data_IF_250094563018
#
_entry.id   IF_250094563018
#
_cell.length_a   1.000
_cell.length_b   1.000
_cell.length_c   1.000
_cell.angle_alpha   90.00
_cell.angle_beta   90.00
_cell.angle_gamma   90.00
#
_symmetry.space_group_name_H-M   'P 1'
#
loop_
_entity.id
_entity.type
_entity.pdbx_description
1 polymer ?
#
# COMPACT_ATOMS: atom_id res chain seq x y z
N UNK A 1 -8.52 -19.70 24.65
CA UNK A 1 -7.67 -18.69 24.52
C UNK A 1 -6.37 -19.17 24.57
N UNK A 2 -5.24 -18.49 23.91
CA UNK A 2 -5.18 -17.26 22.61
C UNK A 2 -3.72 -17.65 22.27
N UNK A 3 -4.15 -18.31 20.65
CA UNK A 3 -2.52 -18.67 20.54
C UNK A 3 -2.00 -17.35 19.38
N UNK A 4 -0.96 -16.78 20.00
CA UNK A 4 -0.16 -15.29 19.41
C UNK A 4 1.32 -15.75 18.45
N UNK A 5 0.63 -16.04 17.18
CA UNK A 5 1.31 -15.86 15.82
C UNK A 5 3.06 -15.65 15.90
N UNK A 6 3.99 -16.90 15.72
CA UNK A 6 5.02 -17.20 15.56
C UNK A 6 5.28 -15.81 14.24
N UNK A 7 6.66 -15.14 14.47
CA UNK A 7 7.39 -14.29 13.66
C UNK A 7 8.30 -15.16 13.71
N UNK A 8 8.89 -15.57 11.88
CA UNK A 8 10.40 -15.92 11.41
C UNK A 8 10.39 -15.11 10.76
N UNK A 9 11.80 -14.74 11.94
CA UNK A 9 12.64 -13.55 10.59
C UNK A 9 13.84 -14.78 10.34
N UNK A 10 14.11 -13.98 9.13
CA UNK A 10 15.48 -15.12 8.83
C UNK A 10 16.58 -13.82 8.19
N UNK A 11 17.64 -13.49 8.38
CA UNK A 11 18.55 -12.76 8.21
C UNK A 11 19.85 -13.21 7.15
N UNK A 12 20.22 -12.81 6.16
CA UNK A 12 21.39 -13.50 5.19
C UNK A 12 22.05 -12.14 4.99
N UNK A 13 23.43 -12.35 6.08
CA UNK A 13 24.78 -11.62 5.65
C UNK A 13 25.57 -12.13 5.00
N UNK A 14 25.71 -12.03 3.85
CA UNK A 14 27.05 -11.77 3.04
C UNK A 14 27.10 -10.88 1.95
N UNK A 15 28.76 -9.71 2.51
CA UNK A 15 29.94 -10.46 2.30
C UNK A 15 30.47 -10.64 0.94
N UNK A 16 31.50 -9.47 0.88
CA UNK A 16 32.83 -9.63 -0.10
C UNK A 16 33.52 -8.75 -0.53
N UNK A 17 34.76 -8.66 0.06
CA UNK A 17 35.86 -7.84 -0.15
C UNK A 17 36.07 -7.41 -1.65
N UNK A 18 37.04 -6.54 -2.18
CA UNK A 18 38.20 -6.20 -3.13
C UNK A 18 39.03 -5.35 -2.58
N UNK A 19 39.91 -5.49 -2.05
CA UNK A 19 41.23 -4.57 -2.24
C UNK A 19 42.13 -4.48 -3.14
N UNK A 20 42.96 -3.31 -3.33
CA UNK A 20 44.15 -3.43 -4.20
C UNK A 20 44.56 -1.78 -3.95
N UNK A 21 45.61 -1.82 -3.99
CA UNK A 21 46.84 -0.56 -3.81
C UNK A 21 47.40 -0.15 -4.41
N UNK A 22 47.81 0.91 -4.96
CA UNK A 22 48.97 1.30 -5.44
C UNK A 22 49.50 2.68 -5.68
N UNK A 23 50.49 3.39 -5.31
CA UNK A 23 51.32 4.40 -4.83
C UNK A 23 51.17 5.32 -5.69
N UNK A 24 51.84 6.62 -5.13
CA UNK A 24 52.84 7.46 -5.76
C UNK A 24 52.07 9.14 -6.47
N UNK A 25 51.74 9.52 -5.98
CA UNK A 25 52.61 10.88 -5.99
C UNK A 25 52.81 11.94 -6.96
N UNK A 26 52.43 13.69 -7.29
CA UNK A 26 52.64 13.87 -8.10
C UNK A 26 52.17 15.22 -8.08
N UNK A 27 53.31 16.36 -7.82
CA UNK A 27 52.59 17.87 -7.39
C UNK A 27 52.72 18.42 -8.82
N UNK A 28 51.88 20.01 -8.39
CA UNK A 28 52.48 20.94 -9.01
C UNK A 28 51.03 21.35 -10.08
N UNK A 29 50.17 22.79 -9.70
CA UNK A 29 49.94 23.70 -10.73
C UNK A 29 48.17 24.09 -10.77
N UNK A 30 48.58 25.47 -9.96
CA UNK A 30 47.14 26.12 -10.28
C UNK A 30 47.31 26.95 -11.73
N UNK A 31 45.63 26.91 -12.28
CA UNK A 31 45.36 27.68 -13.53
C UNK A 31 44.08 28.22 -13.11
N UNK A 32 43.92 29.30 -13.30
CA UNK A 32 42.48 29.87 -13.06
C UNK A 32 41.72 29.91 -14.41
N UNK A 33 40.19 30.36 -14.45
CA UNK A 33 39.71 30.83 -15.58
C UNK A 33 38.62 29.60 -16.22
N UNK A 34 37.34 29.94 -15.82
CA UNK A 34 36.39 29.25 -17.06
C UNK A 34 34.97 29.59 -16.11
N UNK A 35 34.49 31.08 -16.27
CA UNK A 35 33.30 31.43 -15.99
C UNK A 35 32.24 31.04 -17.25
N UNK A 36 31.04 30.13 -16.24
CA UNK A 36 30.28 29.74 -16.99
C UNK A 36 28.69 29.45 -16.75
N UNK A 37 27.77 30.58 -16.37
CA UNK A 37 26.37 30.51 -16.44
C UNK A 37 26.22 29.00 -15.24
N UNK A 38 25.77 29.84 -14.29
CA UNK A 38 24.71 28.93 -13.08
C UNK A 38 23.56 29.47 -13.73
N UNK A 39 22.78 28.60 -14.54
CA UNK A 39 21.21 28.20 -15.15
C UNK A 39 20.90 27.63 -13.64
N UNK A 40 20.72 27.66 -12.95
CA UNK A 40 19.85 27.30 -11.77
C UNK A 40 18.43 26.92 -12.14
N UNK A 41 18.52 25.99 -13.17
CA UNK A 41 17.46 25.29 -13.12
C UNK A 41 17.21 24.23 -11.71
N UNK A 42 16.70 24.78 -11.07
CA UNK A 42 16.37 24.10 -9.65
C UNK A 42 15.82 22.38 -10.15
N UNK A 43 16.36 21.40 -11.01
CA UNK A 43 15.91 19.84 -10.97
C UNK A 43 15.68 19.86 -9.24
N UNK A 44 14.45 20.12 -9.11
CA UNK A 44 13.86 19.62 -7.90
C UNK A 44 13.74 18.02 -7.89
N UNK A 45 14.84 17.83 -6.98
CA UNK A 45 15.23 16.18 -6.21
C UNK A 45 14.43 15.62 -6.14
N UNK A 46 14.00 14.38 -6.75
CA UNK A 46 12.92 13.65 -6.42
C UNK A 46 12.68 12.97 -4.90
N UNK A 47 11.95 14.26 -4.55
CA UNK A 47 11.79 14.41 -3.14
C UNK A 47 10.78 12.92 -2.59
N UNK A 48 11.70 11.93 -1.58
CA UNK A 48 10.81 10.78 -1.12
C UNK A 48 9.92 11.59 -0.31
N UNK A 49 8.91 12.73 -0.35
CA UNK A 49 7.69 14.01 0.85
C UNK A 49 6.95 12.94 0.51
N UNK A 50 6.36 13.10 1.76
CA UNK A 50 4.59 12.58 1.62
C UNK A 50 3.82 13.48 1.48
N UNK A 51 2.76 13.16 0.77
CA UNK A 51 1.92 14.20 0.39
C UNK A 51 0.66 14.21 1.32
N UNK A 52 0.44 15.07 1.90
CA UNK A 52 -1.12 14.89 2.91
C UNK A 52 -2.35 14.83 1.69
N UNK A 53 -2.96 14.03 2.15
CA UNK A 53 -4.49 13.63 1.39
C UNK A 53 -5.27 14.02 1.95
N UNK A 54 -5.68 14.13 3.32
CA UNK A 54 -6.56 13.97 4.13
C UNK A 54 -6.46 14.19 5.94
N UNK A 55 -6.95 15.22 6.70
CA UNK A 55 -7.15 15.62 8.16
C UNK A 55 -8.09 15.17 9.15
N UNK A 56 -7.93 14.31 9.84
CA UNK A 56 -9.18 14.33 11.13
C UNK A 56 -8.50 15.11 12.26
N UNK A 57 -9.52 15.21 13.45
CA UNK A 57 -9.69 15.59 14.83
C UNK A 57 -9.20 14.77 15.59
N UNK A 58 -9.35 13.32 15.17
CA UNK A 58 -8.95 12.37 16.13
C UNK A 58 -8.74 11.07 15.33
N UNK A 59 -7.47 9.86 16.24
CA UNK A 59 -7.52 8.87 15.71
C UNK A 59 -8.19 7.65 14.94
N UNK A 60 -9.52 7.33 15.65
CA UNK A 60 -10.76 6.78 14.88
C UNK A 60 -10.86 7.57 14.11
N UNK A 61 -11.40 9.29 13.74
CA UNK A 61 -11.63 9.52 12.45
C UNK A 61 -10.97 9.42 11.34
N UNK A 62 -9.15 9.54 11.80
CA UNK A 62 -8.38 9.63 11.01
C UNK A 62 -8.24 7.95 9.85
N UNK A 63 -8.68 6.79 10.72
CA UNK A 63 -8.52 5.15 10.87
C UNK A 63 -9.56 4.97 9.78
N UNK A 64 -10.85 5.73 10.10
CA UNK A 64 -12.34 5.71 9.11
C UNK A 64 -11.89 6.49 7.81
N UNK A 65 -11.29 7.25 7.59
CA UNK A 65 -10.95 8.07 6.31
C UNK A 65 -9.64 7.49 5.81
N UNK A 66 -8.65 6.60 6.34
CA UNK A 66 -7.80 5.73 5.68
C UNK A 66 -8.57 4.47 5.09
N UNK A 67 -9.10 3.63 5.94
CA UNK A 67 -10.34 2.84 5.33
C UNK A 67 -10.82 3.09 4.01
N UNK A 68 -11.69 4.50 3.97
CA UNK A 68 -12.26 4.89 2.90
C UNK A 68 -11.64 5.31 2.15
N UNK A 69 -10.15 5.95 2.55
CA UNK A 69 -9.58 6.33 1.06
C UNK A 69 -9.38 5.17 0.81
N UNK A 70 -8.62 4.18 1.10
CA UNK A 70 -8.51 2.62 0.78
C UNK A 70 -9.02 1.96 -0.04
N UNK A 71 -10.55 2.19 0.64
CA UNK A 71 -12.23 1.36 -0.76
C UNK A 71 -12.21 2.43 -1.51
N UNK A 72 -12.07 3.54 -1.57
CA UNK A 72 -12.34 4.73 -2.83
C UNK A 72 -11.12 4.22 -3.83
N UNK A 73 -9.92 3.85 -4.02
CA UNK A 73 -9.03 3.86 -4.56
C UNK A 73 -9.20 2.81 -4.73
N UNK A 74 -9.49 1.50 -4.32
CA UNK A 74 -9.75 0.23 -4.62
C UNK A 74 -8.37 -0.70 -4.06
N UNK A 75 -7.80 -0.25 -3.36
CA UNK A 75 -6.32 -0.75 -2.62
C UNK A 75 -6.78 -0.83 -1.15
N UNK A 76 -6.24 -2.18 -0.55
CA UNK A 76 -5.63 -2.64 0.27
C UNK A 76 -4.27 -2.13 0.74
N UNK A 77 -3.98 -2.02 2.59
CA UNK A 77 -2.77 -1.56 2.79
C UNK A 77 -2.86 -2.34 4.49
N UNK A 78 -1.56 -2.69 4.53
CA UNK A 78 -1.42 -3.58 5.57
C UNK A 78 -0.26 -2.48 6.62
N UNK A 79 -0.16 -2.91 7.92
CA UNK A 79 0.78 -1.86 9.10
C UNK A 79 1.86 -2.53 8.44
N UNK A 80 3.26 -1.45 8.20
CA UNK A 80 4.64 -1.67 7.75
C UNK A 80 5.61 -1.72 9.65
N UNK A 81 5.28 -0.03 9.57
CA UNK A 81 6.08 0.09 11.20
C UNK A 81 5.32 1.14 11.43
N UNK A 82 5.87 1.46 12.74
CA UNK A 82 5.05 2.51 13.66
C UNK A 82 6.20 3.25 14.08
N UNK A 83 6.54 4.46 14.38
CA UNK A 83 7.90 5.35 14.72
C UNK A 83 7.55 6.57 15.47
N UNK A 84 8.04 6.67 16.65
CA UNK A 84 7.51 7.91 17.44
C UNK A 84 8.98 9.01 16.85
N UNK A 85 9.01 9.29 15.80
CA UNK A 85 10.59 10.62 15.62
C UNK A 85 10.34 11.98 16.11
N UNK A 86 11.12 12.31 16.73
CA UNK A 86 11.04 13.86 17.26
C UNK A 86 9.96 14.64 17.15
N UNK A 87 9.53 14.71 15.83
CA UNK A 87 8.34 15.50 15.52
C UNK A 87 6.77 14.97 16.04
N UNK A 88 6.57 13.91 15.95
CA UNK A 88 5.54 13.36 16.26
C UNK A 88 5.51 12.02 15.85
N UNK A 89 4.04 11.23 16.17
CA UNK A 89 3.90 9.74 16.12
C UNK A 89 3.33 9.60 14.62
N UNK A 90 4.15 8.57 13.97
CA UNK A 90 4.09 7.97 12.43
C UNK A 90 3.32 6.85 12.47
N UNK A 91 2.75 6.29 12.06
CA UNK A 91 2.11 4.85 11.72
C UNK A 91 1.98 4.51 10.24
N UNK A 92 2.74 3.99 9.29
CA UNK A 92 2.82 3.23 8.02
C UNK A 92 2.46 2.21 7.85
N UNK A 93 1.52 2.09 6.16
CA UNK A 93 0.70 1.54 6.11
C UNK A 93 1.68 0.87 4.57
N UNK A 94 1.86 0.07 4.37
CA UNK A 94 2.27 -0.35 2.86
C UNK A 94 1.05 -1.03 1.83
N UNK A 95 1.33 -0.72 0.28
CA UNK A 95 0.02 -1.44 -0.27
C UNK A 95 -0.06 -2.76 -0.38
N UNK A 96 -0.61 -3.93 -0.63
CA UNK A 96 -1.08 -5.23 -0.63
C UNK A 96 -1.39 -5.63 -1.41
N UNK A 97 -2.18 -4.39 -2.33
CA UNK A 97 -3.11 -5.02 -2.97
C UNK A 97 -2.07 -5.41 -4.67
N UNK A 98 -0.52 -4.85 -4.67
CA UNK A 98 -0.56 -4.90 -5.98
C UNK A 98 1.49 -5.91 -5.80
N UNK A 99 2.46 -6.10 -6.76
CA UNK A 99 3.26 -6.90 -6.71
C UNK A 99 4.33 -6.04 -6.24
N UNK A 100 5.03 -6.18 -5.66
CA UNK A 100 6.50 -4.92 -5.17
C UNK A 100 6.04 -3.73 -4.93
N UNK A 101 4.49 -3.31 -4.53
CA UNK A 101 4.17 -1.59 -4.86
C UNK A 101 5.11 -0.93 -3.98
N UNK A 102 5.79 0.23 -4.50
CA UNK A 102 6.12 1.19 -3.75
C UNK A 102 5.76 2.23 -2.92
N UNK A 103 3.94 2.32 -3.07
CA UNK A 103 2.92 2.54 -2.75
C UNK A 103 3.16 2.62 -1.01
N UNK A 104 3.02 3.81 0.02
CA UNK A 104 2.90 4.01 1.06
C UNK A 104 2.14 4.82 1.62
N UNK A 105 1.18 4.88 2.68
CA UNK A 105 0.24 5.70 3.33
C UNK A 105 0.78 6.46 5.06
N UNK A 106 1.08 6.98 5.33
CA UNK A 106 1.45 7.70 6.51
C UNK A 106 0.41 8.35 7.31
N UNK A 107 0.15 7.44 8.57
CA UNK A 107 -1.10 8.23 9.36
C UNK A 107 -0.04 8.97 10.51
N UNK A 108 0.02 10.52 10.56
CA UNK A 108 0.98 11.51 10.94
C UNK A 108 0.05 12.26 11.94
N UNK A 109 0.64 12.18 13.31
CA UNK A 109 -0.22 13.06 14.66
C UNK A 109 0.95 13.76 14.36
N UNK A 110 0.44 15.09 14.61
CA UNK A 110 1.17 16.28 14.97
C UNK A 110 0.02 16.91 15.79
N UNK A 111 0.51 17.35 17.08
CA UNK A 111 -0.34 17.93 17.68
C UNK A 111 -1.36 17.02 18.49
N UNK A 112 -2.78 17.99 18.42
CA UNK A 112 -4.05 17.12 18.54
C UNK A 112 -4.50 16.80 17.03
N UNK A 113 -3.87 16.53 16.09
CA UNK A 113 -4.12 16.39 14.75
C UNK A 113 -3.37 15.12 13.84
N UNK A 114 -4.50 14.56 13.24
CA UNK A 114 -4.16 13.67 12.46
C UNK A 114 -3.85 14.05 10.94
N UNK A 115 -3.22 13.54 10.57
CA UNK A 115 -2.79 13.61 9.10
C UNK A 115 -2.72 12.25 8.21
N UNK A 116 -3.78 12.40 7.51
CA UNK A 116 -2.95 10.96 6.35
C UNK A 116 -2.37 11.52 5.25
N UNK A 117 -0.78 11.08 4.80
CA UNK A 117 -0.23 11.36 4.13
C UNK A 117 0.49 10.07 3.06
N UNK A 118 0.12 10.25 1.76
CA UNK A 118 0.66 9.10 0.58
C UNK A 118 2.34 9.51 0.08
N UNK A 119 2.83 8.30 -0.09
CA UNK A 119 4.43 8.64 -0.73
C UNK A 119 4.47 7.47 -2.09
N UNK A 120 4.95 7.40 -3.17
CA UNK A 120 5.26 6.80 -3.50
C UNK A 120 3.84 6.53 -5.01
N UNK A 121 3.91 5.53 -6.31
CA UNK A 121 3.16 5.50 -7.10
C UNK A 121 2.75 3.66 -6.69
N UNK A 122 1.35 3.46 -6.73
CA UNK A 122 1.14 2.14 -7.16
C UNK A 122 1.82 1.88 -8.81
N UNK A 123 2.19 0.02 -8.26
CA UNK A 123 2.62 -0.39 -9.38
C UNK A 123 1.68 -1.18 -9.99
N UNK A 124 1.73 -0.59 -11.96
CA UNK A 124 0.70 -1.97 -12.57
C UNK A 124 0.18 -2.90 -12.58
N UNK A 125 0.95 -3.77 -11.78
CA UNK A 125 1.02 -5.19 -11.64
C UNK A 125 0.28 -5.30 -10.68
N UNK A 126 -1.53 -5.31 -10.80
CA UNK A 126 -2.07 -6.10 -9.64
C UNK A 126 -1.39 -7.79 -9.13
N UNK A 127 -1.13 -7.90 -7.78
CA UNK A 127 -1.39 -8.97 -7.30
C UNK A 127 -2.74 -9.80 -7.38
N UNK A 128 -2.50 -10.89 -8.36
CA UNK A 128 -3.86 -11.81 -8.46
C UNK A 128 -3.87 -12.66 -7.41
N UNK A 129 -2.87 -13.16 -6.67
CA UNK A 129 -3.05 -13.59 -5.44
C UNK A 129 -3.26 -13.00 -4.17
N UNK A 130 -2.97 -11.54 -4.23
CA UNK A 130 -3.60 -10.73 -2.85
C UNK A 130 -4.91 -9.99 -3.37
N UNK A 131 -5.53 -10.30 -4.49
CA UNK A 131 -6.85 -10.50 -4.40
C UNK A 131 -7.73 -11.26 -4.66
N UNK A 132 -7.80 -11.36 -2.88
CA UNK A 132 -8.65 -11.72 -1.30
C UNK A 132 -8.76 -12.69 -1.16
N UNK A 133 -7.93 -13.22 -0.03
CA UNK A 133 -8.35 -14.98 0.53
C UNK A 133 -10.30 -14.71 0.71
N UNK A 134 -11.05 -14.40 0.34
CA UNK A 134 -12.44 -13.67 0.88
C UNK A 134 -13.18 -13.05 0.26
N UNK A 135 -14.61 -12.95 0.16
CA UNK A 135 -15.28 -11.97 -0.39
C UNK A 135 -15.22 -10.78 -0.01
N UNK A 136 -15.28 -9.89 -0.88
CA UNK A 136 -15.16 -8.39 0.07
C UNK A 136 -16.62 -8.46 0.86
N UNK A 137 -16.28 -7.32 2.39
CA UNK A 137 -16.73 -7.16 3.03
C UNK A 137 -18.33 -6.24 3.04
N UNK A 138 -18.46 -5.50 1.64
CA UNK A 138 -19.81 -4.73 1.10
C UNK A 138 -20.21 -5.58 0.38
N UNK A 139 -19.65 -7.20 -0.09
CA UNK A 139 -20.78 -7.77 -1.00
C UNK A 139 -21.09 -8.98 -0.29
N UNK A 140 -20.21 -9.51 0.80
CA UNK A 140 -20.59 -10.42 1.70
C UNK A 140 -22.05 -10.57 2.46
N UNK A 141 -23.27 -9.76 2.77
CA UNK A 141 -24.25 -10.04 2.74
C UNK A 141 -25.09 -10.53 1.71
N UNK A 142 -25.46 -9.46 0.08
CA UNK A 142 -26.10 -9.57 -0.55
C UNK A 142 -25.24 -11.29 -1.03
N UNK A 143 -24.09 -11.64 -0.84
CA UNK A 143 -23.72 -12.95 -1.31
C UNK A 143 -24.11 -13.79 -0.62
N UNK A 144 -24.12 -13.66 1.12
CA UNK A 144 -24.74 -14.71 2.06
C UNK A 144 -26.42 -14.86 1.22
N UNK A 145 -27.36 -13.81 1.12
CA UNK A 145 -28.68 -14.06 1.09
C UNK A 145 -28.69 -14.71 -0.35
N UNK A 146 -28.14 -14.52 -1.59
CA UNK A 146 -28.12 -15.35 -2.71
C UNK A 146 -27.40 -16.96 -2.46
N UNK A 147 -26.48 -17.41 -1.47
CA UNK A 147 -26.22 -18.20 -1.13
C UNK A 147 -27.56 -19.53 -0.59
N UNK A 148 -27.90 -18.54 0.40
CA UNK A 148 -29.04 -19.22 1.55
C UNK A 148 -30.32 -19.12 0.08
N UNK A 149 -30.73 -18.57 -0.67
CA UNK A 149 -31.48 -18.78 -1.50
C UNK A 149 -31.35 -20.03 -2.18
N UNK A 150 -30.29 -20.85 -2.38
CA UNK A 150 -29.34 -21.94 -2.66
C UNK A 150 -29.31 -21.47 -4.47
N UNK A 151 -28.92 -20.93 -4.55
CA UNK A 151 -27.74 -20.04 -6.38
C UNK A 151 -26.83 -21.13 -5.97
N UNK A 152 -26.43 -21.44 -6.69
CA UNK A 152 -25.37 -22.11 -6.98
C UNK A 152 -24.00 -20.87 -7.92
N UNK A 153 -23.08 -20.88 -7.98
CA UNK A 153 -21.82 -20.08 -7.38
C UNK A 153 -22.20 -19.63 -9.13
N UNK A 154 -22.30 -19.83 -10.46
CA UNK A 154 -22.21 -19.46 -11.55
C UNK A 154 -23.68 -18.30 -11.71
N UNK A 155 -24.77 -18.77 -11.31
CA UNK A 155 -26.00 -18.25 -11.26
C UNK A 155 -25.57 -16.99 -10.04
N UNK A 156 -25.06 -17.30 -9.47
CA UNK A 156 -25.12 -16.23 -8.36
C UNK A 156 -23.94 -15.32 -8.68
N UNK A 157 -23.14 -15.17 -9.25
CA UNK A 157 -22.12 -14.19 -10.30
C UNK A 157 -23.01 -14.03 -10.98
N UNK A 158 -23.56 -14.40 -12.05
CA UNK A 158 -24.13 -13.43 -12.74
C UNK A 158 -25.22 -12.49 -12.18
N UNK A 159 -26.21 -12.63 -11.30
CA UNK A 159 -27.34 -11.92 -10.53
C UNK A 159 -26.16 -10.88 -9.81
N UNK A 160 -25.23 -11.04 -9.02
CA UNK A 160 -24.01 -10.14 -8.61
C UNK A 160 -23.52 -9.05 -9.87
N UNK A 161 -23.10 -9.39 -10.97
CA UNK A 161 -22.81 -8.86 -12.20
C UNK A 161 -24.10 -7.82 -12.83
N UNK A 162 -25.11 -8.17 -12.79
CA UNK A 162 -25.99 -7.41 -12.95
C UNK A 162 -26.70 -6.81 -11.80
N UNK A 163 -26.98 -6.58 -10.57
CA UNK A 163 -27.10 -6.06 -9.77
C UNK A 163 -25.97 -4.62 -9.79
N UNK A 164 -24.67 -4.80 -10.18
CA UNK A 164 -24.06 -3.70 -9.83
C UNK A 164 -23.39 -3.58 -11.37
N UNK A 165 -24.17 -3.61 -12.39
CA UNK A 165 -23.60 -3.35 -13.71
C UNK A 165 -23.61 -1.65 -13.67
N UNK A 166 -23.83 -0.92 -12.96
CA UNK A 166 -24.34 0.22 -13.26
C UNK A 166 -23.00 0.98 -12.16
N UNK A 167 -21.97 0.18 -11.41
CA UNK A 167 -21.06 0.55 -10.42
C UNK A 167 -19.85 -0.25 -10.46
N UNK A 168 -19.13 0.81 -11.63
CA UNK A 168 -17.38 -0.26 -12.21
C UNK A 168 -16.57 -0.27 -10.74
N UNK A 169 -17.27 0.56 -10.22
CA UNK A 169 -15.52 0.32 -8.68
C UNK A 169 -16.36 -1.53 -8.08
N UNK A 170 -17.60 -1.24 -8.17
CA UNK A 170 -18.18 -2.72 -7.57
C UNK A 170 -17.72 -3.68 -8.36
N UNK A 171 -17.95 -3.61 -9.73
CA UNK A 171 -17.40 -4.89 -10.77
C UNK A 171 -16.24 -5.62 -10.49
N UNK A 172 -15.00 -4.65 -10.07
CA UNK A 172 -13.70 -5.26 -9.98
C UNK A 172 -13.96 -5.78 -8.37
N UNK A 173 -14.81 -5.93 -7.90
CA UNK A 173 -14.59 -6.06 -6.38
C UNK A 173 -15.54 -7.51 -6.67
N UNK A 174 -15.88 -8.14 -7.87
CA UNK A 174 -16.62 -9.55 -7.49
C UNK A 174 -16.03 -10.70 -7.04
N UNK A 175 -16.44 -11.38 -6.42
CA UNK A 175 -15.73 -12.65 -6.06
C UNK A 175 -15.81 -13.46 -7.07
N UNK A 176 -15.35 -14.21 -7.05
CA UNK A 176 -14.58 -15.42 -8.15
C UNK A 176 -15.20 -16.66 -7.91
N UNK A 177 -15.90 -17.05 -8.90
CA UNK A 177 -16.68 -18.80 -8.64
C UNK A 177 -15.80 -19.46 -7.69
N UNK A 178 -14.71 -19.61 -7.70
CA UNK A 178 -14.09 -20.53 -6.21
C UNK A 178 -14.51 -19.84 -4.85
N UNK A 179 -14.51 -18.36 -4.79
CA UNK A 179 -14.69 -17.78 -3.60
C UNK A 179 -15.93 -18.23 -2.63
N UNK A 180 -17.52 -18.20 -3.95
CA UNK A 180 -18.63 -18.22 -3.79
C UNK A 180 -19.02 -19.62 -3.35
N UNK A 181 -17.75 -21.19 -4.18
CA UNK A 181 -17.86 -22.47 -3.72
C UNK A 181 -18.15 -22.45 -2.34
N UNK A 182 -16.28 -21.75 -1.93
CA UNK A 182 -16.28 -21.80 -0.65
C UNK A 182 -16.81 -21.17 0.21
N UNK A 183 -17.83 -20.23 -0.31
CA UNK A 183 -18.86 -19.32 0.79
C UNK A 183 -20.48 -20.39 0.89
N UNK A 184 -20.43 -20.54 -0.27
CA UNK A 184 -21.60 -21.39 0.15
C UNK A 184 -21.79 -23.14 1.06
N UNK A 185 -20.23 -23.69 0.86
CA UNK A 185 -20.15 -25.30 1.52
C UNK A 185 -20.05 -24.51 3.45
N UNK A 186 -19.90 -23.21 3.61
CA UNK A 186 -19.46 -23.02 4.97
C UNK A 186 -20.94 -21.93 5.58
N UNK A 187 -22.19 -22.13 4.50
CA UNK A 187 -23.85 -21.29 5.08
C UNK A 187 -24.78 -22.30 5.35
#
# INVERSE_FOLDING_TARGET
MGNLTRVIARSTTGGLDNSSDDDQAGDKELSDAGDDSSDSGSEEDGSKKFKTVAFASSMASALRKLSRHAVNKGFDYKYRYESSRVAGWVRVFACITHVKCPYECALVQRRDCYYIEERGKHSAAEDEETRRHGIHPSLLPRVDDLARSGLQPAPLLRELKRAYKRDPAMLQRLPTRLQLSNRAAYL
#
